data_IF_090990456928
#
_entry.id   IF_090990456928
#
_cell.length_a   1.000
_cell.length_b   1.000
_cell.length_c   1.000
_cell.angle_alpha   90.00
_cell.angle_beta   90.00
_cell.angle_gamma   90.00
#
_symmetry.space_group_name_H-M   'P 1'
#
loop_
_entity.id
_entity.type
_entity.pdbx_description
1 polymer ?
#
# COMPACT_ATOMS: atom_id res chain seq x y z
N UNK A 1 -9.41 2.19 10.18
CA UNK A 1 -9.52 3.73 9.69
C UNK A 1 -8.48 3.95 8.94
N UNK A 2 -8.40 4.04 7.80
CA UNK A 2 -7.94 3.82 6.75
C UNK A 2 -6.70 5.82 6.31
N UNK A 3 -5.84 5.59 6.70
CA UNK A 3 -4.56 6.09 5.58
C UNK A 3 -5.48 8.01 5.27
N UNK A 4 -5.07 9.03 5.63
CA UNK A 4 -5.67 10.15 4.93
C UNK A 4 -4.34 11.52 5.24
N UNK A 5 -3.13 11.33 6.30
CA UNK A 5 -2.36 12.45 6.26
C UNK A 5 -1.69 12.47 5.06
N UNK A 6 -0.80 11.11 4.88
CA UNK A 6 0.30 10.95 3.88
C UNK A 6 0.08 11.10 2.42
N UNK A 7 -1.45 10.71 2.21
CA UNK A 7 -1.20 10.06 0.48
C UNK A 7 -2.26 11.41 0.18
N UNK A 8 -2.96 12.76 1.01
CA UNK A 8 -2.72 13.94 0.30
C UNK A 8 -1.57 14.85 0.17
N UNK A 9 -0.73 14.61 1.02
CA UNK A 9 0.78 15.23 1.08
C UNK A 9 1.47 15.06 -0.02
N UNK A 10 1.59 13.78 -0.48
CA UNK A 10 2.42 13.60 -1.46
C UNK A 10 1.43 13.50 -2.70
N UNK A 11 0.15 13.33 -2.78
CA UNK A 11 -0.98 13.87 -4.56
C UNK A 11 -0.51 15.56 -4.77
N UNK A 12 -0.47 16.12 -3.40
CA UNK A 12 -0.75 17.96 -3.62
C UNK A 12 0.91 17.90 -4.21
N UNK A 13 2.08 17.47 -3.91
CA UNK A 13 3.01 17.81 -3.86
C UNK A 13 3.29 17.66 -5.46
N UNK A 14 2.99 16.19 -5.81
CA UNK A 14 2.80 15.77 -7.27
C UNK A 14 2.59 16.08 -8.23
N UNK A 15 0.84 16.97 -7.86
CA UNK A 15 0.17 17.87 -8.55
C UNK A 15 1.29 19.43 -8.85
N UNK A 16 1.61 19.64 -7.63
CA UNK A 16 2.07 20.88 -7.67
C UNK A 16 3.78 20.96 -8.40
N UNK A 17 4.20 19.79 -8.45
CA UNK A 17 5.42 19.05 -9.65
C UNK A 17 5.13 19.40 -10.86
N UNK A 18 4.24 18.73 -11.43
CA UNK A 18 3.56 18.33 -12.78
C UNK A 18 2.73 19.70 -13.23
N UNK A 19 2.27 21.07 -12.12
CA UNK A 19 2.05 22.56 -12.74
C UNK A 19 3.54 22.92 -12.62
N UNK A 20 4.88 22.96 -11.93
CA UNK A 20 5.65 23.59 -12.43
C UNK A 20 6.98 23.38 -13.81
N UNK A 21 6.07 22.14 -14.07
CA UNK A 21 7.28 21.81 -15.42
C UNK A 21 6.14 22.26 -16.36
N UNK A 22 5.36 22.96 -16.63
CA UNK A 22 4.89 23.70 -17.74
C UNK A 22 5.17 24.74 -18.28
N UNK A 23 6.16 25.42 -17.67
CA UNK A 23 6.76 26.90 -18.16
C UNK A 23 8.57 27.13 -17.78
N UNK A 24 9.03 26.70 -18.94
CA UNK A 24 10.15 27.13 -19.30
C UNK A 24 11.09 26.26 -19.88
N UNK A 25 11.35 26.25 -20.92
CA UNK A 25 12.47 25.79 -21.74
C UNK A 25 14.07 26.05 -22.06
N UNK A 26 15.20 25.12 -21.58
CA UNK A 26 16.04 24.63 -22.33
C UNK A 26 16.90 23.35 -21.87
N UNK A 27 16.62 22.42 -23.03
CA UNK A 27 17.64 21.83 -24.07
C UNK A 27 19.14 21.12 -23.14
N UNK A 28 19.61 20.06 -22.47
CA UNK A 28 20.45 19.37 -23.70
C UNK A 28 20.97 17.95 -22.82
N UNK A 29 20.18 17.08 -22.23
CA UNK A 29 21.17 15.97 -21.86
C UNK A 29 19.26 14.90 -21.23
N UNK A 30 18.01 15.12 -21.64
CA UNK A 30 16.61 13.88 -21.19
C UNK A 30 16.43 13.40 -22.64
N UNK A 31 17.06 13.42 -23.49
CA UNK A 31 16.18 12.81 -24.81
C UNK A 31 16.91 11.81 -24.73
N UNK A 32 18.60 11.18 -24.54
CA UNK A 32 18.79 9.78 -24.02
C UNK A 32 17.84 8.97 -22.89
N UNK A 33 17.67 9.71 -22.24
CA UNK A 33 16.77 8.99 -20.44
C UNK A 33 15.71 8.41 -21.03
N UNK A 34 14.72 9.44 -21.97
CA UNK A 34 13.55 9.20 -22.07
C UNK A 34 13.47 7.90 -23.56
N UNK A 35 14.53 8.10 -24.27
CA UNK A 35 14.43 7.15 -25.15
C UNK A 35 15.01 5.96 -24.50
N UNK A 36 15.85 5.70 -23.81
CA UNK A 36 16.24 4.64 -23.22
C UNK A 36 15.00 3.69 -21.93
N UNK A 37 14.11 4.88 -21.42
CA UNK A 37 13.18 4.42 -20.65
C UNK A 37 12.17 4.05 -21.45
N UNK A 38 11.93 4.40 -22.83
CA UNK A 38 10.38 3.93 -23.70
C UNK A 38 10.57 2.65 -24.06
N UNK A 39 12.04 2.70 -24.51
CA UNK A 39 12.82 1.82 -25.01
C UNK A 39 12.99 0.51 -24.02
N UNK A 40 12.83 0.81 -22.75
CA UNK A 40 12.79 -0.38 -21.69
C UNK A 40 11.07 -0.78 -21.58
N UNK A 41 10.18 0.31 -21.38
CA UNK A 41 8.63 0.07 -21.51
C UNK A 41 8.02 -0.96 -22.35
N UNK A 42 8.68 -0.61 -23.80
CA UNK A 42 7.96 -1.20 -24.53
C UNK A 42 8.77 -2.23 -25.26
N UNK A 43 10.08 -2.32 -24.23
CA UNK A 43 10.02 -4.17 -23.87
C UNK A 43 9.88 -4.68 -22.81
N UNK A 44 9.22 -4.15 -22.34
CA UNK A 44 8.35 -4.57 -20.96
C UNK A 44 6.51 -4.71 -21.52
N UNK A 45 6.17 -3.83 -22.07
CA UNK A 45 5.16 -4.30 -22.35
C UNK A 45 5.08 -5.30 -24.09
N UNK A 46 6.12 -5.63 -24.44
CA UNK A 46 6.11 -6.39 -25.66
C UNK A 46 6.23 -7.57 -25.51
N UNK A 47 6.65 -7.88 -23.90
CA UNK A 47 6.63 -9.48 -23.22
C UNK A 47 5.41 -9.82 -22.74
N UNK A 48 4.34 -9.00 -22.34
CA UNK A 48 2.86 -9.64 -21.63
C UNK A 48 1.85 -9.26 -22.58
N UNK A 49 1.62 -8.15 -23.47
CA UNK A 49 1.11 -8.52 -24.70
C UNK A 49 0.79 -9.14 -25.77
N UNK A 50 1.22 -9.73 -26.16
CA UNK A 50 1.15 -11.15 -26.99
C UNK A 50 0.22 -12.11 -26.08
N UNK A 51 0.48 -12.59 -25.43
CA UNK A 51 -0.76 -13.65 -24.93
C UNK A 51 -2.30 -13.01 -24.69
N UNK A 52 -2.25 -11.69 -24.00
CA UNK A 52 -3.61 -11.04 -24.01
C UNK A 52 -4.48 -10.99 -25.01
N UNK A 53 -3.36 -10.14 -26.51
CA UNK A 53 -3.51 -9.99 -27.68
C UNK A 53 -4.71 -10.73 -28.59
N UNK A 54 -4.44 -12.21 -28.36
CA UNK A 54 -4.83 -13.04 -28.76
C UNK A 54 -6.80 -13.76 -28.02
N UNK A 55 -7.27 -13.06 -27.13
CA UNK A 55 -8.25 -13.54 -25.78
C UNK A 55 -9.22 -12.52 -26.99
N UNK A 56 -10.65 -13.71 -26.95
CA UNK A 56 -11.76 -13.07 -27.74
C UNK A 56 -12.49 -12.84 -26.18
N UNK A 57 -11.97 -11.73 -25.38
CA UNK A 57 -12.81 -11.29 -24.05
C UNK A 57 -14.67 -10.89 -24.24
N UNK A 58 -15.04 -11.46 -25.78
CA UNK A 58 -16.01 -10.97 -25.56
C UNK A 58 -17.07 -12.58 -25.48
N UNK A 59 -16.39 -13.48 -25.95
CA UNK A 59 -16.81 -15.21 -26.13
C UNK A 59 -16.74 -15.95 -24.75
N UNK A 60 -14.85 -15.72 -24.35
CA UNK A 60 -14.47 -16.20 -23.48
C UNK A 60 -13.90 -16.14 -22.38
N UNK A 61 -14.93 -16.58 -21.27
CA UNK A 61 -14.13 -16.01 -19.31
C UNK A 61 -12.73 -16.07 -19.18
N UNK A 62 -11.67 -15.56 -18.70
CA UNK A 62 -10.73 -15.75 -18.08
C UNK A 62 -10.15 -16.72 -17.44
N UNK A 63 -11.39 -17.50 -16.64
CA UNK A 63 -11.40 -18.50 -16.21
C UNK A 63 -10.93 -20.00 -16.87
N UNK A 64 -10.92 -19.55 -17.96
CA UNK A 64 -10.88 -20.71 -19.11
C UNK A 64 -9.29 -20.52 -19.58
N UNK A 65 -9.01 -19.70 -19.02
CA UNK A 65 -7.48 -19.30 -19.68
C UNK A 65 -6.66 -18.91 -17.17
N UNK A 66 -7.25 -20.07 -16.52
CA UNK A 66 -6.80 -19.30 -14.88
C UNK A 66 -5.59 -19.36 -14.97
N UNK A 67 -4.87 -20.25 -15.68
CA UNK A 67 -3.13 -20.00 -16.25
C UNK A 67 -2.33 -18.72 -16.40
N UNK A 68 -3.53 -17.92 -17.18
CA UNK A 68 -2.92 -16.36 -17.71
C UNK A 68 -3.37 -15.36 -16.84
N UNK A 69 -4.46 -15.45 -16.10
CA UNK A 69 -4.47 -14.41 -14.65
C UNK A 69 -3.56 -14.64 -13.91
N UNK A 70 -3.66 -15.90 -13.53
CA UNK A 70 -2.72 -16.65 -12.21
C UNK A 70 -0.84 -15.90 -12.74
N UNK A 71 -1.08 -16.26 -13.63
CA UNK A 71 0.58 -15.94 -14.66
C UNK A 71 0.85 -14.45 -14.38
N UNK A 72 -0.36 -13.83 -14.71
CA UNK A 72 -0.04 -11.82 -15.07
C UNK A 72 -0.02 -11.76 -13.77
N UNK A 73 -0.62 -11.57 -12.89
CA UNK A 73 -0.72 -11.86 -10.92
C UNK A 73 0.58 -12.09 -10.59
N UNK A 74 0.95 -13.44 -10.75
CA UNK A 74 2.39 -13.63 -10.41
C UNK A 74 3.60 -12.97 -10.78
N UNK A 75 3.71 -12.92 -12.31
CA UNK A 75 4.72 -11.58 -13.34
C UNK A 75 4.26 -10.59 -12.62
N UNK A 76 3.44 -9.95 -12.11
CA UNK A 76 3.51 -8.54 -11.83
C UNK A 76 4.29 -8.29 -10.41
N UNK A 77 3.97 -9.32 -10.09
CA UNK A 77 4.35 -9.14 -8.40
C UNK A 77 5.62 -10.28 -8.04
N UNK A 78 6.37 -10.21 -9.43
CA UNK A 78 7.76 -11.11 -9.26
C UNK A 78 8.86 -9.75 -8.91
N UNK A 79 8.95 -10.02 -8.12
CA UNK A 79 10.01 -8.39 -7.75
C UNK A 79 11.34 -9.56 -6.46
N UNK A 80 12.22 -9.25 -7.61
CA UNK A 80 13.60 -9.66 -6.57
C UNK A 80 14.57 -8.49 -6.14
N UNK A 81 14.70 -8.17 -5.03
CA UNK A 81 15.04 -7.19 -4.03
C UNK A 81 16.57 -7.45 -4.69
N UNK A 82 17.42 -6.22 -4.93
CA UNK A 82 18.83 -5.86 -4.87
C UNK A 82 19.42 -5.04 -4.51
N UNK A 83 20.81 -5.48 -3.83
CA UNK A 83 21.58 -4.81 -3.31
C UNK A 83 21.55 -3.32 -3.82
N UNK A 84 21.19 -2.20 -3.25
CA UNK A 84 21.34 -0.77 -3.53
C UNK A 84 22.47 -0.05 -3.47
N UNK A 85 23.42 -0.78 -2.86
CA UNK A 85 23.89 0.02 -1.43
C UNK A 85 23.54 1.20 -0.51
N UNK A 86 22.34 1.76 -0.80
CA UNK A 86 21.73 2.30 0.45
C UNK A 86 21.76 1.50 1.15
N UNK A 87 21.75 2.85 2.49
CA UNK A 87 21.78 2.54 4.17
C UNK A 87 20.11 2.29 4.34
N UNK A 88 19.45 2.88 4.05
CA UNK A 88 17.81 2.31 4.36
C UNK A 88 17.66 1.34 3.08
N UNK A 89 17.20 0.32 3.67
CA UNK A 89 17.05 -0.98 2.81
C UNK A 89 15.50 -1.64 2.89
N UNK A 90 15.25 -1.56 4.13
CA UNK A 90 13.60 -2.37 4.32
C UNK A 90 12.73 -1.18 4.00
N UNK A 91 11.79 -1.23 3.49
CA UNK A 91 10.85 -0.71 3.07
C UNK A 91 9.17 -1.31 3.30
N UNK A 92 8.62 -0.38 4.23
CA UNK A 92 7.33 -0.71 4.81
C UNK A 92 6.45 -1.44 3.41
N UNK A 93 6.53 -0.73 2.55
CA UNK A 93 5.73 -0.51 1.15
C UNK A 93 6.45 -0.69 0.01
N UNK A 94 6.40 -1.83 -0.33
CA UNK A 94 6.49 -2.07 -1.78
C UNK A 94 5.24 -2.15 -2.69
N UNK A 95 6.39 -2.23 -4.18
CA UNK A 95 5.49 -2.08 -5.16
C UNK A 95 4.19 -3.34 -4.91
N UNK A 96 3.22 -3.37 -5.21
CA UNK A 96 2.41 -4.37 -5.35
C UNK A 96 1.45 -4.18 -6.31
N UNK A 97 1.20 -4.98 -7.11
CA UNK A 97 -0.62 -5.51 -8.04
C UNK A 97 -1.43 -6.21 -7.91
N UNK A 98 -2.40 -5.70 -6.86
CA UNK A 98 -4.02 -6.58 -6.55
C UNK A 98 -4.49 -7.19 -7.70
N UNK A 99 -5.22 -8.14 -7.28
CA UNK A 99 -6.28 -8.98 -7.86
C UNK A 99 -7.02 -7.75 -9.07
N UNK A 100 -7.75 -6.90 -8.18
CA UNK A 100 -8.58 -5.74 -8.52
C UNK A 100 -7.64 -4.97 -9.73
N UNK A 101 -6.60 -4.68 -9.51
CA UNK A 101 -5.35 -3.58 -10.44
C UNK A 101 -5.93 -4.82 -11.56
N UNK A 102 -5.18 -5.88 -11.80
CA UNK A 102 -5.09 -6.92 -12.66
C UNK A 102 -6.15 -6.59 -13.65
N UNK A 103 -7.72 -7.13 -13.01
CA UNK A 103 -8.63 -7.07 -13.56
C UNK A 103 -8.99 -5.89 -14.15
N UNK A 104 -8.80 -4.94 -13.80
CA UNK A 104 -8.95 -3.50 -14.73
C UNK A 104 -7.93 -3.36 -15.76
N UNK A 105 -6.73 -3.80 -15.55
CA UNK A 105 -5.89 -3.80 -16.70
C UNK A 105 -6.69 -4.36 -17.94
N UNK A 106 -6.82 -5.43 -17.49
CA UNK A 106 -8.06 -6.67 -18.65
C UNK A 106 -9.26 -6.16 -18.95
N UNK A 107 -10.14 -5.37 -18.24
CA UNK A 107 -11.15 -4.72 -18.51
C UNK A 107 -10.40 -3.44 -19.59
N UNK A 108 -9.41 -2.49 -19.03
CA UNK A 108 -8.66 -1.43 -19.88
C UNK A 108 -8.84 -1.68 -21.53
N UNK A 109 -8.08 -3.14 -21.01
CA UNK A 109 -7.40 -3.62 -22.64
C UNK A 109 -8.36 -4.18 -23.59
N UNK A 110 -9.82 -5.03 -23.01
CA UNK A 110 -11.11 -5.32 -23.66
C UNK A 110 -11.62 -4.46 -24.36
N UNK A 111 -12.16 -3.28 -23.41
CA UNK A 111 -12.68 -2.20 -23.52
C UNK A 111 -12.34 -1.10 -24.48
N UNK A 112 -11.59 -0.73 -24.73
CA UNK A 112 -10.34 0.22 -25.34
C UNK A 112 -10.40 -0.34 -26.74
N UNK A 113 -10.32 -1.89 -26.90
CA UNK A 113 -10.83 -2.30 -28.64
C UNK A 113 -11.96 -1.99 -28.93
N UNK A 114 -13.10 -2.66 -27.84
CA UNK A 114 -14.63 -2.44 -28.11
C UNK A 114 -14.86 -0.93 -28.50
N UNK A 115 -14.05 -0.02 -27.62
CA UNK A 115 -14.39 1.16 -27.81
C UNK A 115 -14.39 2.12 -29.49
N UNK A 116 -13.07 1.23 -29.91
CA UNK A 116 -12.55 1.54 -31.36
C UNK A 116 -13.23 1.34 -32.04
N UNK A 117 -14.72 0.06 -32.00
CA UNK A 117 -15.28 -0.60 -32.94
C UNK A 117 -16.30 -0.09 -33.20
N UNK A 118 -16.87 0.50 -32.27
CA UNK A 118 -18.08 1.50 -31.75
C UNK A 118 -18.00 3.13 -32.24
N UNK A 119 -16.72 3.50 -32.12
CA UNK A 119 -16.81 4.42 -32.78
C UNK A 119 -16.59 4.65 -34.26
N UNK A 120 -16.52 3.56 -34.46
CA UNK A 120 -16.65 3.32 -36.33
C UNK A 120 -18.19 3.49 -36.77
N UNK A 121 -19.20 3.18 -35.86
CA UNK A 121 -20.35 3.15 -36.43
C UNK A 121 -21.14 4.45 -36.37
N UNK A 122 -22.23 4.59 -37.38
CA UNK A 122 -23.22 5.75 -37.79
C UNK A 122 -23.78 6.02 -35.79
N UNK A 123 -24.53 5.45 -35.79
CA UNK A 123 -24.74 5.35 -33.92
C UNK A 123 -24.21 4.59 -33.13
N UNK A 124 -23.25 5.10 -32.45
CA UNK A 124 -22.03 4.26 -31.18
C UNK A 124 -22.99 3.89 -30.46
N UNK A 125 -23.74 4.94 -29.86
CA UNK A 125 -24.83 4.56 -28.76
C UNK A 125 -25.87 3.62 -28.74
N UNK A 126 -26.92 3.36 -29.99
CA UNK A 126 -27.09 2.89 -30.82
C UNK A 126 -26.81 1.54 -30.26
N UNK A 127 -25.75 1.05 -31.38
CA UNK A 127 -24.77 -0.38 -31.30
C UNK A 127 -25.11 -0.87 -30.42
N UNK A 128 -24.41 -0.29 -29.18
CA UNK A 128 -24.18 -0.72 -27.90
C UNK A 128 -25.26 -1.21 -27.32
N UNK A 129 -26.53 -0.36 -27.27
CA UNK A 129 -27.85 -0.45 -26.84
C UNK A 129 -28.29 -1.84 -27.54
N UNK A 130 -28.44 -1.55 -29.02
CA UNK A 130 -28.74 -2.99 -29.91
C UNK A 130 -27.61 -4.44 -29.32
N UNK A 131 -26.87 -4.27 -28.59
CA UNK A 131 -26.21 -4.92 -28.16
C UNK A 131 -26.56 -6.21 -27.05
N UNK A 132 -26.87 -5.02 -25.84
CA UNK A 132 -27.23 -5.53 -24.41
C UNK A 132 -28.76 -5.48 -24.23
N UNK A 133 -29.34 -4.51 -24.98
CA UNK A 133 -30.61 -3.91 -24.30
C UNK A 133 -31.92 -4.34 -24.77
N UNK A 134 -31.64 -4.66 -26.68
CA UNK A 134 -32.76 -5.23 -27.65
C UNK A 134 -32.29 -6.36 -28.17
N UNK A 135 -33.44 -7.20 -27.57
CA UNK A 135 -33.23 -8.63 -27.95
C UNK A 135 -33.94 -9.13 -29.38
N UNK A 136 -34.35 -8.05 -30.31
CA UNK A 136 -34.28 -8.24 -31.38
C UNK A 136 -33.34 -8.03 -32.42
N UNK A 137 -32.40 -6.92 -32.33
CA UNK A 137 -31.31 -6.68 -32.80
C UNK A 137 -30.40 -8.14 -33.24
N UNK A 138 -30.12 -8.07 -34.20
CA UNK A 138 -29.10 -9.11 -35.01
C UNK A 138 -27.98 -9.33 -34.12
N UNK A 139 -27.19 -7.85 -33.37
CA UNK A 139 -26.61 -7.71 -32.55
C UNK A 139 -26.37 -8.51 -30.91
N UNK A 140 -27.53 -8.63 -30.76
CA UNK A 140 -27.75 -8.99 -29.36
C UNK A 140 -27.28 -9.81 -29.13
N UNK A 141 -26.79 -10.05 -27.36
CA UNK A 141 -25.51 -10.63 -26.79
C UNK A 141 -26.31 -11.35 -26.04
N UNK A 142 -26.96 -12.23 -26.50
CA UNK A 142 -27.90 -13.82 -26.09
C UNK A 142 -27.16 -14.85 -25.32
N UNK A 143 -25.69 -14.79 -25.62
CA UNK A 143 -24.79 -15.73 -25.21
C UNK A 143 -23.81 -15.04 -23.34
N UNK A 144 -24.75 -13.56 -23.43
CA UNK A 144 -24.57 -13.13 -21.92
C UNK A 144 -25.65 -13.47 -21.09
N UNK A 145 -25.15 -13.63 -19.46
CA UNK A 145 -26.76 -13.53 -18.85
C UNK A 145 -27.08 -12.03 -18.28
N UNK A 146 -27.95 -11.81 -17.77
CA UNK A 146 -28.40 -10.52 -17.97
C UNK A 146 -27.79 -9.42 -17.21
N UNK A 147 -26.89 -10.11 -16.21
CA UNK A 147 -26.39 -9.11 -15.34
C UNK A 147 -24.77 -9.12 -16.19
N UNK A 148 -24.13 -10.17 -16.89
CA UNK A 148 -23.41 -9.61 -17.93
C UNK A 148 -23.56 -8.79 -19.01
N UNK A 149 -24.65 -8.82 -19.23
CA UNK A 149 -25.16 -7.71 -20.15
C UNK A 149 -24.83 -6.20 -19.95
N UNK A 150 -25.58 -6.52 -18.66
CA UNK A 150 -25.66 -5.09 -17.66
C UNK A 150 -24.00 -4.52 -17.50
N UNK A 151 -23.61 -5.73 -16.82
CA UNK A 151 -22.01 -4.84 -17.09
C UNK A 151 -21.29 -4.08 -18.20
N UNK A 152 -21.42 -5.34 -19.40
CA UNK A 152 -20.88 -4.59 -20.83
C UNK A 152 -21.51 -3.84 -20.96
N UNK A 153 -23.07 -3.30 -20.81
CA UNK A 153 -23.53 -2.08 -21.38
C UNK A 153 -23.23 -1.22 -20.39
N UNK A 154 -22.63 -1.11 -19.20
CA UNK A 154 -21.66 0.40 -18.17
C UNK A 154 -20.74 0.24 -18.60
N UNK A 155 -19.30 -0.85 -19.15
CA UNK A 155 -18.40 -0.62 -19.31
C UNK A 155 -18.22 0.14 -20.84
N UNK A 156 -19.08 -0.33 -21.31
CA UNK A 156 -19.02 0.10 -23.15
C UNK A 156 -19.07 1.85 -23.29
N UNK A 157 -20.34 1.81 -22.57
CA UNK A 157 -21.12 3.37 -22.34
C UNK A 157 -19.78 4.21 -21.52
N UNK A 158 -19.57 3.78 -20.98
CA UNK A 158 -18.34 4.63 -19.66
C UNK A 158 -17.10 5.07 -20.41
N UNK A 159 -16.57 3.89 -21.47
CA UNK A 159 -15.56 3.82 -22.53
C UNK A 159 -16.22 5.08 -23.48
N UNK A 160 -17.22 5.05 -24.27
CA UNK A 160 -17.49 5.82 -25.31
C UNK A 160 -17.69 7.49 -24.76
N UNK A 161 -18.30 7.43 -23.90
CA UNK A 161 -18.53 8.80 -23.58
C UNK A 161 -17.38 9.53 -22.36
N UNK A 162 -16.33 8.54 -22.12
CA UNK A 162 -14.84 8.95 -21.51
C UNK A 162 -13.83 8.80 -22.08
N UNK A 163 -13.54 8.31 -22.96
CA UNK A 163 -12.51 7.37 -23.18
C UNK A 163 -11.62 6.32 -22.44
N UNK A 164 -12.00 6.27 -21.40
CA UNK A 164 -11.57 5.26 -20.63
C UNK A 164 -13.02 5.26 -19.54
N UNK A 165 -12.78 4.21 -18.59
CA UNK A 165 -13.25 3.33 -17.66
C UNK A 165 -13.05 4.58 -15.97
N UNK A 166 -14.07 4.51 -15.29
CA UNK A 166 -13.04 5.12 -14.34
C UNK A 166 -13.45 3.86 -12.86
N UNK A 167 -14.68 3.29 -13.45
CA UNK A 167 -15.03 2.02 -12.13
C UNK A 167 -15.39 1.51 -13.11
N UNK A 168 -15.48 0.11 -12.87
CA UNK A 168 -15.52 -1.13 -13.85
C UNK A 168 -17.13 -2.03 -12.81
N UNK A 169 -17.72 -2.43 -14.14
CA UNK A 169 -18.82 -3.00 -13.29
C UNK A 169 -17.86 -4.30 -13.52
N UNK A 170 -17.80 -4.96 -12.44
CA UNK A 170 -16.89 -6.57 -12.29
C UNK A 170 -17.29 -7.67 -12.38
N UNK A 171 -19.35 -7.60 -12.40
CA UNK A 171 -19.80 -8.95 -13.07
C UNK A 171 -20.07 -8.94 -14.65
N UNK A 172 -18.71 -8.54 -15.21
CA UNK A 172 -18.26 -8.76 -17.02
C UNK A 172 -17.90 -10.51 -17.30
N UNK A 173 -18.29 -11.03 -18.53
CA UNK A 173 -18.21 -12.02 -18.47
C UNK A 173 -16.79 -12.51 -18.96
N UNK A 174 -15.90 -11.67 -18.98
CA UNK A 174 -14.65 -11.68 -18.75
C UNK A 174 -13.76 -13.05 -17.38
N UNK A 175 -14.91 -12.23 -16.15
CA UNK A 175 -14.87 -13.12 -14.92
C UNK A 175 -15.47 -13.83 -14.66
N UNK A 176 -16.42 -14.45 -15.98
CA UNK A 176 -17.22 -15.40 -15.44
C UNK A 176 -16.49 -16.58 -14.79
N UNK A 177 -17.17 -17.69 -13.51
CA UNK A 177 -16.57 -18.75 -13.16
C UNK A 177 -15.68 -18.13 -12.07
N UNK A 178 -14.75 -16.96 -11.79
CA UNK A 178 -13.99 -16.42 -11.13
C UNK A 178 -14.45 -16.07 -9.80
N UNK A 179 -14.04 -16.55 -8.93
CA UNK A 179 -14.35 -15.74 -7.28
C UNK A 179 -13.27 -14.50 -7.32
N UNK A 180 -14.09 -13.34 -7.01
CA UNK A 180 -13.18 -12.49 -5.58
C UNK A 180 -13.40 -12.20 -4.90
N UNK A 181 -12.27 -12.08 -3.68
CA UNK A 181 -12.98 -12.14 -2.66
C UNK A 181 -11.43 -10.47 -1.93
N UNK A 182 -12.33 -9.18 -1.79
CA UNK A 182 -11.38 -8.67 -1.11
C UNK A 182 -10.25 -8.70 -0.08
N UNK A 183 -11.15 -9.38 0.86
CA UNK A 183 -10.46 -9.36 1.88
C UNK A 183 -9.30 -10.46 1.90
N UNK A 184 -9.62 -11.56 1.75
CA UNK A 184 -8.42 -12.56 0.95
C UNK A 184 -6.92 -11.35 -0.14
N UNK A 185 -7.62 -10.46 -1.08
CA UNK A 185 -6.84 -9.71 -1.75
C UNK A 185 -6.27 -8.75 -0.53
N UNK A 186 -6.59 -7.99 0.51
CA UNK A 186 -6.27 -7.72 1.06
C UNK A 186 -4.78 -8.37 2.54
N UNK A 187 -5.37 -9.80 2.33
CA UNK A 187 -4.41 -10.87 3.16
C UNK A 187 -3.09 -10.94 2.02
N UNK A 188 -3.33 -11.07 1.06
CA UNK A 188 -2.23 -11.43 0.11
C UNK A 188 -1.33 -10.62 -0.15
N UNK A 189 -1.71 -9.16 -0.11
CA UNK A 189 -0.98 -7.62 0.23
C UNK A 189 0.48 -8.07 1.42
N UNK A 190 -0.35 -8.61 2.07
CA UNK A 190 0.34 -8.55 3.33
C UNK A 190 1.24 -9.93 3.56
N UNK A 191 1.20 -10.61 2.81
CA UNK A 191 2.11 -11.94 2.79
C UNK A 191 3.16 -11.34 1.76
N UNK A 192 2.87 -10.92 0.43
CA UNK A 192 3.59 -10.14 -0.18
C UNK A 192 4.62 -9.22 -0.08
N UNK A 193 3.99 -8.00 0.86
CA UNK A 193 4.67 -6.89 1.80
C UNK A 193 5.97 -7.82 2.87
N UNK A 194 5.58 -9.00 3.81
CA UNK A 194 6.01 -9.28 4.32
C UNK A 194 7.57 -10.62 3.70
N UNK A 195 7.10 -10.73 3.00
CA UNK A 195 8.14 -11.35 2.06
C UNK A 195 9.57 -10.58 1.77
N UNK A 196 9.14 -9.34 0.77
CA UNK A 196 9.59 -8.11 0.39
C UNK A 196 10.39 -7.88 1.61
N UNK A 197 9.93 -7.46 2.52
CA UNK A 197 10.59 -7.04 3.79
C UNK A 197 11.81 -7.73 4.45
N UNK A 198 11.22 -9.26 4.32
CA UNK A 198 12.60 -10.39 4.77
C UNK A 198 13.83 -10.57 3.57
N UNK A 199 13.33 -10.49 2.19
CA UNK A 199 14.52 -10.10 1.36
C UNK A 199 15.17 -9.19 1.63
N UNK A 200 14.74 -7.93 1.79
CA UNK A 200 15.44 -6.67 2.56
C UNK A 200 16.44 -6.76 3.54
N UNK A 201 15.88 -7.50 4.83
CA UNK A 201 16.44 -7.53 5.91
C UNK A 201 17.62 -8.71 5.68
N UNK A 202 17.77 -9.91 4.70
CA UNK A 202 18.69 -10.19 4.22
C UNK A 202 20.02 -9.94 3.25
N UNK A 203 19.15 -9.00 2.95
CA UNK A 203 20.19 -8.23 2.00
C UNK A 203 21.11 -7.50 2.73
N UNK A 204 20.41 -6.94 3.87
CA UNK A 204 21.27 -5.60 5.29
C UNK A 204 22.10 -6.94 6.05
N UNK A 205 22.07 -8.21 6.13
CA UNK A 205 22.61 -9.03 6.93
C UNK A 205 23.57 -9.72 6.15
N UNK A 206 23.31 -10.51 4.90
CA UNK A 206 24.68 -10.45 3.96
C UNK A 206 25.40 -9.34 3.84
N UNK A 207 25.33 -8.03 3.23
CA UNK A 207 26.35 -7.07 2.93
C UNK A 207 27.01 -6.29 4.62
N UNK A 208 26.15 -6.84 5.82
CA UNK A 208 27.11 -6.58 7.05
C UNK A 208 27.83 -8.00 7.19
N UNK A 209 27.57 -8.53 6.64
CA UNK A 209 28.23 -10.45 6.63
C UNK A 209 27.86 -11.03 8.44
N UNK A 210 26.72 -10.62 8.95
CA UNK A 210 25.94 -10.67 10.07
C UNK A 210 25.49 -12.39 9.89
N UNK A 211 25.88 -13.28 10.61
CA UNK A 211 25.05 -14.16 10.99
C UNK A 211 24.55 -15.04 11.99
N UNK A 212 22.85 -14.93 12.11
CA UNK A 212 21.94 -15.40 12.89
C UNK A 212 22.41 -16.72 12.91
N UNK A 213 23.36 -17.24 14.21
CA UNK A 213 22.83 -18.96 14.52
C UNK A 213 21.41 -19.65 14.10
N UNK A 214 21.44 -20.98 13.48
CA UNK A 214 20.64 -21.81 13.03
C UNK A 214 19.48 -21.87 14.14
N UNK A 215 17.98 -21.73 14.18
CA UNK A 215 17.38 -22.05 14.96
C UNK A 215 17.53 -20.61 16.55
N UNK A 216 17.56 -20.00 16.20
CA UNK A 216 17.92 -18.82 17.00
C UNK A 216 16.40 -18.07 16.74
N UNK A 217 15.48 -17.94 17.97
CA UNK A 217 14.73 -16.76 17.78
C UNK A 217 14.77 -15.46 18.33
N UNK A 218 15.09 -14.58 17.53
CA UNK A 218 15.32 -13.50 17.76
C UNK A 218 13.77 -12.60 17.71
N UNK A 219 13.64 -11.72 19.02
CA UNK A 219 12.58 -10.61 19.11
C UNK A 219 13.29 -9.35 18.67
N UNK A 220 12.88 -8.40 17.61
CA UNK A 220 13.18 -7.21 17.90
C UNK A 220 12.04 -6.20 17.98
N UNK A 221 12.13 -5.45 19.43
CA UNK A 221 11.30 -4.47 19.57
C UNK A 221 11.44 -3.31 19.26
N UNK A 222 10.95 -2.17 19.07
CA UNK A 222 10.45 -1.21 18.28
C UNK A 222 9.66 0.23 19.03
N UNK A 223 10.64 0.95 19.93
CA UNK A 223 10.10 2.13 20.45
C UNK A 223 9.02 3.31 19.63
N UNK A 224 7.86 3.94 19.61
CA UNK A 224 7.52 4.84 18.51
C UNK A 224 8.01 5.65 18.45
N UNK A 225 8.07 6.57 17.65
CA UNK A 225 8.81 8.23 17.84
C UNK A 225 10.16 7.92 17.79
N UNK A 226 11.19 8.11 17.88
CA UNK A 226 12.50 7.47 18.14
C UNK A 226 12.85 6.38 17.37
N UNK A 227 12.04 5.45 17.01
CA UNK A 227 12.49 4.13 16.46
C UNK A 227 13.64 3.23 16.62
N UNK A 228 13.95 3.33 18.05
CA UNK A 228 15.09 2.75 19.09
C UNK A 228 14.83 1.08 18.60
N UNK A 229 15.85 0.44 18.62
CA UNK A 229 15.95 -0.76 18.37
C UNK A 229 16.32 -1.79 19.41
N UNK A 230 15.37 -2.14 20.02
CA UNK A 230 16.14 -3.57 21.25
C UNK A 230 16.26 -5.10 20.25
N UNK A 231 16.78 -5.94 20.68
CA UNK A 231 17.29 -7.29 20.23
C UNK A 231 17.35 -8.11 21.50
N UNK A 232 16.38 -8.98 21.52
CA UNK A 232 16.56 -10.05 22.74
C UNK A 232 16.24 -11.30 21.86
N UNK A 233 16.60 -12.47 23.05
CA UNK A 233 16.34 -13.93 22.30
C UNK A 233 17.94 -14.79 22.47
N UNK A 234 18.77 -14.26 22.61
CA UNK A 234 19.79 -14.00 22.46
C UNK A 234 20.77 -13.51 24.06
N UNK A 235 22.16 -14.22 24.14
CA UNK A 235 22.70 -14.14 25.05
C UNK A 235 24.28 -13.00 24.26
N UNK A 236 24.51 -13.46 22.95
CA UNK A 236 25.35 -12.85 22.44
C UNK A 236 25.43 -11.95 22.05
N UNK A 237 25.85 -10.93 22.50
CA UNK A 237 25.87 -9.42 23.73
C UNK A 237 26.46 -8.61 22.02
N UNK A 238 27.51 -9.23 21.14
CA UNK A 238 28.07 -8.59 20.01
C UNK A 238 27.27 -8.74 18.85
N UNK A 239 26.72 -10.35 18.82
CA UNK A 239 25.15 -9.79 17.49
C UNK A 239 24.05 -9.11 17.92
N UNK A 240 23.56 -8.94 19.31
CA UNK A 240 22.84 -8.01 19.39
C UNK A 240 22.85 -6.43 19.09
N UNK A 241 24.45 -5.97 20.07
CA UNK A 241 24.80 -4.66 19.25
C UNK A 241 24.50 -4.75 17.49
N UNK A 242 25.10 -5.47 16.80
CA UNK A 242 25.57 -5.59 15.55
C UNK A 242 24.04 -5.43 14.79
N UNK A 243 23.27 -6.29 15.17
CA UNK A 243 21.96 -6.18 14.88
C UNK A 243 21.19 -4.68 15.25
N UNK A 244 20.82 -4.26 16.18
CA UNK A 244 20.64 -2.75 17.13
C UNK A 244 21.11 -1.99 15.71
N UNK A 245 22.49 -1.95 15.83
CA UNK A 245 23.49 -0.87 14.54
C UNK A 245 22.84 -0.66 13.46
N UNK A 246 22.76 -2.08 13.03
CA UNK A 246 22.26 -2.48 11.36
C UNK A 246 20.67 -1.41 11.14
N UNK A 247 19.92 -2.39 12.14
CA UNK A 247 18.43 -1.41 11.88
C UNK A 247 18.25 -0.62 12.13
N UNK A 248 18.83 0.75 13.10
CA UNK A 248 18.98 1.49 13.58
C UNK A 248 19.81 2.52 12.35
N UNK A 249 20.66 2.27 11.44
CA UNK A 249 21.09 2.96 10.22
C UNK A 249 20.46 3.12 9.36
N UNK A 250 20.11 4.47 8.97
CA UNK A 250 19.51 4.93 8.07
C UNK A 250 17.70 5.10 8.32
N UNK A 251 16.72 4.68 8.07
CA UNK A 251 15.34 4.36 8.36
C UNK A 251 15.15 3.55 8.63
N UNK A 252 15.84 2.41 8.35
CA UNK A 252 15.29 0.84 8.52
C UNK A 252 14.72 0.40 9.51
N UNK A 253 14.97 0.93 10.84
CA UNK A 253 13.71 0.44 11.91
C UNK A 253 12.74 1.22 11.98
N UNK A 254 12.79 2.25 11.57
CA UNK A 254 11.22 3.15 10.99
C UNK A 254 10.48 2.66 10.19
N UNK A 255 10.97 1.95 9.21
CA UNK A 255 10.73 1.63 7.88
C UNK A 255 10.02 -0.07 8.63
N UNK A 256 10.61 -1.02 9.30
CA UNK A 256 10.28 -1.93 9.91
C UNK A 256 9.08 -1.77 10.72
N UNK A 257 9.09 -0.38 11.98
CA UNK A 257 8.16 -0.42 12.72
C UNK A 257 6.64 -0.04 11.57
N UNK A 258 7.20 0.44 10.52
CA UNK A 258 5.61 0.91 10.20
C UNK A 258 5.29 -0.70 8.85
N UNK A 259 6.12 -1.19 9.55
CA UNK A 259 5.67 -2.75 8.21
C UNK A 259 4.80 -3.41 8.75
N UNK A 260 5.31 -3.31 10.39
CA UNK A 260 4.65 -4.00 11.87
C UNK A 260 3.42 -3.67 11.92
N UNK A 261 3.31 -2.17 12.09
CA UNK A 261 2.17 -1.77 12.02
C UNK A 261 1.14 -1.60 10.65
N UNK A 262 1.52 -1.76 9.93
CA UNK A 262 0.52 -2.37 8.82
C UNK A 262 0.11 -3.55 8.97
N UNK A 263 1.08 -4.90 9.09
CA UNK A 263 0.44 -6.01 8.99
C UNK A 263 -0.71 -6.51 10.41
N UNK A 264 -0.57 -5.11 11.35
CA UNK A 264 -1.33 -5.42 12.57
C UNK A 264 -2.95 -5.29 12.92
N UNK A 265 -3.05 -6.85 13.50
CA UNK A 265 -4.50 -7.01 13.59
C UNK A 265 -5.38 -6.35 14.71
N UNK A 266 -6.33 -6.09 14.68
CA UNK A 266 -7.42 -5.83 15.78
C UNK A 266 -7.38 -6.96 17.27
N UNK A 267 -7.11 -7.93 17.18
CA UNK A 267 -6.85 -9.16 17.94
C UNK A 267 -5.64 -8.90 18.25
N UNK A 268 -4.58 -7.99 17.98
CA UNK A 268 -3.38 -8.46 18.75
C UNK A 268 -3.69 -7.61 20.11
N UNK A 269 -2.30 -8.21 20.55
CA UNK A 269 -2.01 -8.26 22.20
C UNK A 269 -1.07 -6.74 22.55
N UNK A 270 -0.67 -6.72 20.96
CA UNK A 270 0.00 -5.25 21.23
C UNK A 270 -0.63 -4.07 20.60
N UNK A 271 -1.98 -4.31 20.46
CA UNK A 271 -2.66 -3.17 19.98
C UNK A 271 -2.98 -2.30 21.35
N UNK A 272 -3.76 -1.15 21.29
CA UNK A 272 -4.19 -0.53 22.22
C UNK A 272 -4.59 0.67 21.72
N UNK A 273 -6.23 0.89 21.80
CA UNK A 273 -6.18 2.16 21.09
C UNK A 273 -6.04 3.23 21.80
N UNK A 274 -5.80 3.48 23.19
CA UNK A 274 -5.12 4.46 23.89
C UNK A 274 -3.49 4.65 23.46
N UNK A 275 -2.50 3.82 23.57
CA UNK A 275 -1.24 3.64 23.07
C UNK A 275 -1.28 4.40 21.43
N UNK A 276 -2.18 3.75 20.65
CA UNK A 276 -1.87 4.06 19.40
C UNK A 276 -2.66 5.50 19.20
N UNK A 277 -3.68 6.00 19.85
CA UNK A 277 -3.75 7.52 20.10
C UNK A 277 -2.89 8.10 20.82
N UNK A 278 -2.40 7.81 21.58
CA UNK A 278 -1.01 8.63 21.88
C UNK A 278 0.11 8.45 20.93
N UNK A 279 0.62 7.93 20.31
CA UNK A 279 1.61 7.25 19.30
C UNK A 279 1.06 8.55 17.88
N UNK A 280 0.17 8.34 17.56
CA UNK A 280 -0.61 9.52 16.30
C UNK A 280 -0.33 10.84 17.22
N UNK A 281 -0.92 10.94 18.63
CA UNK A 281 -0.58 12.55 18.99
C UNK A 281 0.76 13.26 19.09
N UNK A 282 1.95 12.21 19.53
CA UNK A 282 3.21 12.58 20.24
C UNK A 282 3.98 12.58 18.76
N UNK A 283 3.66 11.57 17.88
CA UNK A 283 4.00 12.08 16.42
C UNK A 283 3.83 13.14 15.69
N UNK A 284 2.77 13.62 15.48
CA UNK A 284 2.31 14.50 15.18
C UNK A 284 2.62 16.25 15.60
N UNK A 285 2.42 16.24 17.16
CA UNK A 285 3.23 17.24 17.56
C UNK A 285 4.51 16.97 17.14
N UNK A 286 5.71 16.10 17.25
CA UNK A 286 7.32 15.73 16.97
C UNK A 286 7.72 16.52 15.60
N UNK A 287 6.27 16.11 14.73
CA UNK A 287 6.39 16.14 13.60
C UNK A 287 6.46 17.64 12.71
N UNK A 288 5.32 18.89 13.66
CA UNK A 288 4.76 19.47 13.10
C UNK A 288 5.55 21.06 14.12
N UNK A 289 6.30 20.51 15.40
CA UNK A 289 6.98 21.50 16.09
C UNK A 289 8.43 21.25 16.20
N UNK A 290 8.57 20.28 16.45
CA UNK A 290 9.71 19.62 16.63
C UNK A 290 10.08 19.11 17.98
N UNK A 291 8.84 19.31 18.64
CA UNK A 291 8.94 19.58 20.62
C UNK A 291 8.85 17.30 20.78
N UNK A 292 9.09 16.87 21.41
CA UNK A 292 8.93 15.80 22.10
C UNK A 292 8.31 15.98 23.14
N UNK A 293 7.31 15.43 23.40
CA UNK A 293 5.80 15.34 24.34
C UNK A 293 6.41 15.04 25.82
N UNK A 294 7.24 14.01 25.84
CA UNK A 294 7.41 13.66 27.20
C UNK A 294 8.66 14.30 27.87
N UNK A 295 9.09 15.20 27.10
CA UNK A 295 10.13 16.14 27.92
C UNK A 295 9.47 17.42 28.07
N UNK A 296 8.64 18.03 27.95
CA UNK A 296 7.16 18.80 28.24
C UNK A 296 6.87 18.82 29.49
N UNK A 297 7.10 20.43 30.65
CA UNK A 297 6.17 20.16 31.43
C UNK A 297 4.72 20.53 30.95
N UNK A 298 3.97 19.58 31.68
CA UNK A 298 2.75 19.98 32.03
C UNK A 298 2.21 21.03 33.15
N UNK A 299 1.58 22.32 32.56
CA UNK A 299 1.04 23.55 33.33
C UNK A 299 -0.24 23.88 33.26
N UNK A 300 -1.03 24.16 34.62
CA UNK A 300 -2.63 24.47 34.10
C UNK A 300 -3.21 23.19 33.20
N UNK A 301 -2.58 22.37 33.12
CA UNK A 301 -3.32 21.08 32.34
C UNK A 301 -3.20 21.32 30.53
N UNK A 302 -2.31 22.02 30.22
CA UNK A 302 -1.14 21.94 28.83
C UNK A 302 -0.06 21.73 29.26
N UNK A 303 0.39 21.39 27.68
CA UNK A 303 2.15 21.38 27.42
C UNK A 303 2.96 22.54 27.35
N UNK A 304 3.83 22.72 27.85
CA UNK A 304 4.79 23.99 27.89
C UNK A 304 5.72 23.69 27.33
N UNK A 305 6.31 24.81 26.44
CA UNK A 305 7.57 24.56 25.71
C UNK A 305 8.57 25.36 26.63
N UNK A 306 10.22 24.89 26.69
CA UNK A 306 10.63 25.32 27.13
C UNK A 306 11.28 26.80 27.70
N UNK A 307 10.31 27.69 26.53
CA UNK A 307 10.22 29.02 26.52
C UNK A 307 8.87 29.65 27.13
N UNK A 308 8.23 28.73 27.73
CA UNK A 308 7.03 28.82 28.09
C UNK A 308 5.79 29.05 27.35
N UNK A 309 5.52 28.64 26.08
CA UNK A 309 4.28 28.68 25.04
C UNK A 309 3.93 27.58 25.53
N UNK A 310 2.75 27.91 25.16
CA UNK A 310 2.15 26.68 24.83
C UNK A 310 1.62 26.20 23.04
N UNK A 311 2.21 24.28 23.81
CA UNK A 311 2.20 23.94 22.73
C UNK A 311 1.55 23.75 21.64
N UNK A 312 -0.06 24.15 22.20
CA UNK A 312 -0.73 23.93 21.07
C UNK A 312 -1.04 25.27 19.94
N UNK A 313 -0.76 26.49 20.82
CA UNK A 313 -0.34 27.80 20.04
C UNK A 313 0.87 27.93 19.08
N UNK A 314 1.93 26.67 19.51
CA UNK A 314 2.83 26.39 18.82
C UNK A 314 2.60 25.88 17.19
N UNK A 315 1.67 24.56 17.84
CA UNK A 315 1.51 23.94 16.49
C UNK A 315 0.19 24.15 15.63
N UNK A 316 -0.59 25.45 16.15
CA UNK A 316 -1.56 25.88 15.20
C UNK A 316 -0.51 26.98 14.68
N UNK A 317 0.38 27.26 14.70
CA UNK A 317 0.83 28.68 13.87
C UNK A 317 1.83 27.54 13.08
N UNK A 318 2.37 26.34 13.49
CA UNK A 318 3.35 25.96 12.21
C UNK A 318 2.33 25.32 11.22
N UNK A 319 1.13 25.03 11.27
CA UNK A 319 0.38 24.53 10.30
C UNK A 319 -0.08 25.50 9.63
N UNK A 320 -0.33 26.76 10.26
CA UNK A 320 -0.61 28.14 8.98
C UNK A 320 0.34 28.54 8.48
N UNK A 321 1.56 28.34 8.67
CA UNK A 321 2.64 28.39 7.44
C UNK A 321 2.56 27.50 6.58
N UNK A 322 2.18 26.37 6.03
CA UNK A 322 1.70 25.78 5.07
C UNK A 322 0.21 26.03 4.32
N UNK A 323 0.00 26.25 3.51
CA UNK A 323 -1.07 26.54 2.90
C UNK A 323 -1.87 25.33 2.58
N UNK A 324 -1.22 24.10 2.46
CA UNK A 324 -1.93 22.98 2.15
C UNK A 324 -2.70 22.10 3.56
N UNK A 325 -2.04 22.62 5.01
CA UNK A 325 -2.28 22.22 6.24
C UNK A 325 -3.04 23.13 6.88
N UNK A 326 -2.72 24.21 6.26
CA UNK A 326 -4.16 25.73 6.87
C UNK A 326 -5.13 25.29 6.58
N UNK A 327 -5.78 24.74 5.30
CA UNK A 327 -7.31 24.32 5.05
C UNK A 327 -7.72 23.12 6.19
N UNK A 328 -7.12 22.50 7.08
CA UNK A 328 -7.79 21.42 7.80
C UNK A 328 -7.04 21.77 9.42
N UNK A 329 -6.47 23.03 9.90
CA UNK A 329 -6.11 23.79 11.02
C UNK A 329 -7.09 23.20 11.94
N UNK A 330 -7.82 23.41 11.37
CA UNK A 330 -9.12 23.61 12.71
C UNK A 330 -9.86 22.26 12.81
N UNK A 331 -9.37 20.97 12.30
CA UNK A 331 -9.96 20.18 12.57
C UNK A 331 -8.87 19.17 13.24
N UNK A 332 -7.84 19.87 12.85
CA UNK A 332 -6.02 18.68 13.14
C UNK A 332 -6.37 19.70 14.86
N UNK A 333 -6.41 20.85 15.21
CA UNK A 333 -6.41 21.44 16.44
C UNK A 333 -7.69 21.06 17.34
N UNK A 334 -8.85 20.93 16.75
CA UNK A 334 -9.95 20.27 17.69
C UNK A 334 -9.85 18.48 18.06
N UNK A 335 -9.06 17.78 16.99
CA UNK A 335 -8.88 16.52 17.36
C UNK A 335 -7.55 16.52 18.24
N UNK A 336 -6.15 16.91 17.93
CA UNK A 336 -4.93 16.89 18.88
C UNK A 336 -4.97 17.45 19.88
N UNK A 337 -5.75 18.87 20.11
CA UNK A 337 -5.95 19.70 21.30
C UNK A 337 -6.58 19.04 22.66
N UNK A 338 -7.37 17.96 22.16
CA UNK A 338 -8.40 17.17 22.95
C UNK A 338 -7.52 15.93 23.42
N UNK A 339 -6.69 15.39 22.56
CA UNK A 339 -5.68 14.39 22.96
C UNK A 339 -4.25 14.64 23.93
N UNK A 340 -3.88 16.08 23.41
CA UNK A 340 -3.11 16.38 24.22
C UNK A 340 -3.49 17.12 26.17
N UNK A 341 -4.97 17.75 26.00
CA UNK A 341 -5.81 17.98 26.91
C UNK A 341 -5.66 16.68 28.13
N UNK A 342 -6.34 15.46 27.27
CA UNK A 342 -6.54 13.92 28.11
C UNK A 342 -5.14 13.60 28.30
N UNK A 343 -4.03 13.33 27.70
CA UNK A 343 -2.49 13.39 28.62
C UNK A 343 -1.90 14.83 29.30
N UNK A 344 -2.25 15.82 29.09
CA UNK A 344 -2.16 16.14 30.17
C UNK A 344 -2.44 15.85 31.37
N UNK A 345 -3.86 15.73 31.35
CA UNK A 345 -4.69 15.75 32.37
C UNK A 345 -4.38 14.17 33.53
N UNK A 346 -4.10 13.35 32.64
CA UNK A 346 -3.80 11.87 32.80
C UNK A 346 -2.28 11.34 33.11
N UNK A 347 -1.29 12.39 32.71
CA UNK A 347 -0.07 12.47 33.16
C UNK A 347 0.49 11.33 31.77
N UNK A 348 1.42 12.08 31.08
CA UNK A 348 1.94 10.95 29.35
C UNK A 348 2.38 10.00 29.97
N UNK A 349 2.71 9.52 30.98
CA UNK A 349 3.37 8.40 31.62
C UNK A 349 2.28 7.41 31.75
N UNK A 350 1.10 7.62 32.46
CA UNK A 350 0.00 6.66 32.26
C UNK A 350 -0.83 6.14 31.41
N UNK A 351 -0.16 6.28 30.67
CA UNK A 351 -0.32 5.75 28.78
C UNK A 351 0.37 4.93 28.43
N UNK A 352 0.45 3.91 28.32
CA UNK A 352 1.06 2.99 27.71
C UNK A 352 1.69 3.50 26.07
N UNK A 353 3.16 3.17 25.65
CA UNK A 353 3.61 3.64 24.71
C UNK A 353 3.12 2.63 23.65
N UNK A 354 3.16 2.48 22.41
CA UNK A 354 2.85 2.19 21.32
C UNK A 354 4.13 1.40 20.68
N UNK A 355 4.48 0.50 21.52
CA UNK A 355 5.82 -0.11 21.20
C UNK A 355 5.39 -1.50 20.19
N UNK A 356 6.10 -1.84 19.30
CA UNK A 356 5.74 -3.02 18.57
C UNK A 356 6.80 -3.90 18.20
N UNK A 357 6.55 -5.31 18.01
CA UNK A 357 7.60 -6.07 18.54
C UNK A 357 7.32 -7.21 17.21
N UNK A 358 8.34 -7.93 16.97
CA UNK A 358 8.26 -9.00 15.88
C UNK A 358 9.46 -10.07 16.06
N UNK A 359 9.17 -10.80 16.14
CA UNK A 359 9.98 -12.29 15.49
C UNK A 359 10.97 -12.71 14.50
N UNK A 360 12.22 -13.00 14.65
CA UNK A 360 13.11 -12.78 13.50
C UNK A 360 13.68 -14.71 13.40
N UNK A 361 13.12 -15.55 12.92
CA UNK A 361 13.69 -17.20 13.19
C UNK A 361 13.93 -17.56 11.67
N UNK A 362 15.11 -18.03 11.03
CA UNK A 362 15.18 -18.80 10.00
C UNK A 362 14.85 -18.00 8.71
N UNK A 363 15.48 -16.90 8.27
CA UNK A 363 14.98 -15.62 7.25
C UNK A 363 13.71 -15.15 6.97
N UNK A 364 13.29 -15.62 8.23
CA UNK A 364 11.61 -14.90 7.92
C UNK A 364 11.20 -14.30 9.45
N UNK A 365 10.43 -12.97 9.06
CA UNK A 365 10.04 -12.43 10.50
C UNK A 365 8.60 -13.04 10.83
N UNK A 366 8.03 -12.69 11.84
CA UNK A 366 6.87 -13.55 12.35
C UNK A 366 5.75 -12.59 13.29
N UNK A 367 4.67 -11.98 13.22
CA UNK A 367 4.11 -11.39 13.53
C UNK A 367 3.88 -12.45 15.34
N UNK A 368 3.88 -11.14 15.93
CA UNK A 368 3.61 -11.30 17.12
C UNK A 368 2.11 -11.23 18.15
N UNK A 369 1.51 -12.02 19.23
CA UNK A 369 0.81 -11.65 19.83
C UNK A 369 -1.14 -11.45 19.40
N UNK A 370 -0.76 -11.87 17.99
CA UNK A 370 -1.90 -12.10 16.89
C UNK A 370 -1.99 -13.44 16.28
N UNK A 371 -3.60 -13.77 16.06
CA UNK A 371 -3.70 -14.71 15.43
C UNK A 371 -2.79 -15.23 14.05
N UNK A 372 -3.33 -14.55 12.71
CA UNK A 372 -2.51 -14.58 11.69
C UNK A 372 -1.00 -13.82 11.65
N UNK A 373 -0.12 -14.71 11.34
CA UNK A 373 1.18 -14.15 11.01
C UNK A 373 1.57 -14.48 9.33
N UNK A 374 2.18 -13.64 8.85
CA UNK A 374 2.48 -13.49 7.63
C UNK A 374 3.93 -13.95 7.33
N UNK A 375 4.45 -15.25 7.95
CA UNK A 375 5.81 -14.97 7.99
C UNK A 375 5.83 -16.52 7.17
N UNK A 376 7.26 -16.57 6.29
CA UNK A 376 7.43 -17.20 5.21
C UNK A 376 7.04 -19.56 6.48
N UNK A 377 5.94 -19.52 5.81
CA UNK A 377 5.42 -20.93 6.32
C UNK A 377 4.25 -21.04 7.51
N UNK A 378 3.56 -19.93 7.65
CA UNK A 378 2.22 -19.24 8.82
C UNK A 378 1.61 -19.29 7.57
N UNK A 379 1.34 -19.16 6.10
CA UNK A 379 0.20 -18.72 6.00
C UNK A 379 -0.61 -19.55 5.29
N UNK A 380 -0.39 -21.26 5.84
CA UNK A 380 -1.26 -22.10 5.71
C UNK A 380 -3.28 -21.63 5.26
N UNK A 381 -3.30 -20.73 6.84
CA UNK A 381 -4.78 -20.15 6.97
C UNK A 381 -5.43 -19.16 5.42
N UNK A 382 -4.92 -18.75 5.08
CA UNK A 382 -5.04 -18.22 4.01
C UNK A 382 -5.04 -19.13 2.59
N UNK A 383 -4.49 -20.15 2.63
CA UNK A 383 -4.82 -21.07 1.73
C UNK A 383 -5.76 -21.86 1.28
N UNK A 384 -6.22 -22.44 3.00
CA UNK A 384 -7.61 -22.95 3.44
C UNK A 384 -8.64 -21.83 3.07
N UNK A 385 -8.27 -20.51 3.46
CA UNK A 385 -9.46 -19.54 3.27
C UNK A 385 -9.60 -19.69 1.92
N UNK A 386 -9.03 -19.96 0.95
CA UNK A 386 -8.76 -19.37 -0.62
C UNK A 386 -10.11 -20.62 -1.24
N UNK A 387 -9.78 -21.92 -0.66
CA UNK A 387 -10.00 -23.09 -1.32
C UNK A 387 -11.39 -22.91 -0.69
N UNK A 388 -11.71 -22.75 0.87
CA UNK A 388 -13.81 -22.43 1.29
C UNK A 388 -13.68 -21.28 0.38
N UNK A 389 -13.48 -20.48 -0.28
CA UNK A 389 -13.68 -19.39 -0.92
C UNK A 389 -14.31 -19.47 -2.38
N UNK A 390 -13.90 -20.70 -2.55
CA UNK A 390 -13.77 -21.46 -4.30
C UNK A 390 -12.72 -20.59 -5.52
N UNK A 391 -11.83 -19.84 -4.58
CA UNK A 391 -10.42 -19.01 -5.78
C UNK A 391 -8.95 -20.45 -5.29
N UNK A 392 -9.08 -20.37 -6.86
CA UNK A 392 -8.18 -21.64 -7.25
C UNK A 392 -7.55 -21.27 -7.92
N UNK A 393 -6.53 -20.20 -7.82
CA UNK A 393 -5.90 -19.26 -8.96
C UNK A 393 -4.42 -19.28 -7.80
#
# INVERSE_FOLDING_TARGET
>A
MRLHSQSIRTQLMVQNMLKSYSSNARNNRLSDTAAVLEKAYSRLEKSSDERLNQLNYSKESIAKNAASFSSAYHQANHQTVIDTGEETMIHAKNPYESESDIRKKILDEKYSRINAINKTKSDPLGYIKDKYKNSKSPYFRSDLTAAERQAAYDNETEWLFKGKAQNYNMQDAAFRDTTFNGDIESENEKVFQRNQVNQQLQVLLNRHQIKIPENTTLTFTITPIDYKVKVSGTDDKELIHQLESLLESGENSKELFLHIMKSLSSDSAQYSKDAYQKYQTVREMYEVTGYHLKDLEVVDGRFVTPDGRDLLEVYKEELEKDPVQQKTAHDALAHFGSELGRLAKAGYDSVSEFILSIDYSNGSLRDIGQKKSYGTGDTEWIEKWKRQAGINY
#
